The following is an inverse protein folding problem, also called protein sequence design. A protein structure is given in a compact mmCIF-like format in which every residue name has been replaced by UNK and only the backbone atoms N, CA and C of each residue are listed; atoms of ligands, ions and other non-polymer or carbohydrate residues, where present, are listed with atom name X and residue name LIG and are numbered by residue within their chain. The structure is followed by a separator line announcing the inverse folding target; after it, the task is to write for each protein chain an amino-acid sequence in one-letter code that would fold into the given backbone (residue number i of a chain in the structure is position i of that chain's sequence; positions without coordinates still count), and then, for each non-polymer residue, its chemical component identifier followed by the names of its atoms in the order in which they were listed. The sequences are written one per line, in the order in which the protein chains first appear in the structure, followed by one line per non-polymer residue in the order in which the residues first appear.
data_IF_762196120029
#
_entry.id   IF_762196120029
#
_cell.length_a   1.000
_cell.length_b   1.000
_cell.length_c   1.000
_cell.angle_alpha   90.00
_cell.angle_beta   90.00
_cell.angle_gamma   90.00
#
_symmetry.space_group_name_H-M   'P 1'
#
loop_
_entity.id
_entity.type
_entity.pdbx_description
1 polymer ?
#
# COMPACT_ATOMS: atom_id res chain seq x y z
N UNK A 1 31.93 -0.05 19.10
CA UNK A 1 32.59 -1.25 18.18
C UNK A 1 33.16 -0.62 16.60
N UNK A 2 34.13 -0.25 16.37
CA UNK A 2 34.24 -0.17 15.26
C UNK A 2 33.76 -1.26 13.99
N UNK A 3 33.45 -1.42 12.88
CA UNK A 3 32.99 -1.97 11.64
C UNK A 3 34.45 -2.74 11.36
N UNK A 4 34.44 -3.95 11.48
CA UNK A 4 35.72 -5.15 11.50
C UNK A 4 35.20 -5.76 9.90
N UNK A 5 36.09 -5.22 8.96
CA UNK A 5 35.97 -5.68 7.71
C UNK A 5 36.70 -7.12 7.62
N UNK A 6 36.27 -8.44 7.23
CA UNK A 6 36.14 -9.24 6.70
C UNK A 6 36.21 -10.21 5.62
N UNK A 7 36.69 -11.36 5.21
CA UNK A 7 36.27 -12.13 3.79
C UNK A 7 35.29 -12.81 4.17
N UNK A 8 34.61 -12.73 3.21
CA UNK A 8 33.46 -13.92 3.40
C UNK A 8 32.87 -14.36 1.85
N UNK A 9 32.27 -15.45 1.91
CA UNK A 9 32.25 -15.92 0.78
C UNK A 9 30.27 -15.34 0.57
N UNK A 10 30.44 -14.85 -0.61
CA UNK A 10 28.83 -14.44 -0.68
C UNK A 10 28.77 -14.34 -2.41
N UNK A 11 27.19 -14.65 -3.07
CA UNK A 11 27.32 -14.45 -4.56
C UNK A 11 27.26 -12.69 -4.94
N UNK A 12 26.60 -12.30 -5.68
CA UNK A 12 26.62 -10.92 -6.67
C UNK A 12 25.16 -10.57 -5.65
N UNK A 13 25.64 -9.45 -4.74
CA UNK A 13 24.19 -9.00 -3.74
C UNK A 13 25.09 -8.30 -2.78
N UNK A 14 23.78 -8.73 -1.71
CA UNK A 14 24.01 -7.91 -0.55
C UNK A 14 23.30 -8.50 0.29
N UNK A 15 23.71 -9.21 1.47
CA UNK A 15 23.16 -9.51 2.93
C UNK A 15 23.07 -8.64 4.00
N UNK A 16 22.06 -8.21 4.67
CA UNK A 16 22.39 -7.26 5.63
C UNK A 16 22.05 -8.07 7.28
N UNK A 17 22.88 -8.47 8.27
CA UNK A 17 22.19 -9.10 8.85
C UNK A 17 22.16 -8.24 10.63
N UNK A 18 21.23 -7.85 10.91
CA UNK A 18 20.98 -7.55 12.04
C UNK A 18 20.22 -8.59 14.13
N UNK A 19 21.32 -8.43 14.33
CA UNK A 19 21.22 -9.54 15.55
C UNK A 19 20.64 -8.38 16.68
N UNK A 20 20.29 -8.85 18.06
CA UNK A 20 19.80 -8.14 19.10
C UNK A 20 19.39 -6.76 19.55
N UNK A 21 19.04 -6.32 18.30
CA UNK A 21 18.27 -4.98 17.93
C UNK A 21 18.23 -4.18 19.61
N UNK A 22 18.32 -3.93 19.69
CA UNK A 22 18.39 -2.31 21.03
C UNK A 22 19.17 -3.29 22.12
N UNK A 23 20.15 -3.76 21.72
CA UNK A 23 21.26 -4.69 22.96
C UNK A 23 21.64 -3.15 23.90
N UNK A 24 22.03 -2.28 23.49
CA UNK A 24 23.26 -1.16 23.97
C UNK A 24 22.51 -0.68 24.26
N UNK A 25 20.65 -0.08 23.93
CA UNK A 25 20.01 1.11 23.88
C UNK A 25 18.71 0.39 25.14
N UNK A 26 18.76 0.14 26.42
CA UNK A 26 17.71 -0.66 26.93
C UNK A 26 16.38 0.39 27.31
N UNK A 27 16.89 1.56 27.37
CA UNK A 27 15.48 2.49 26.97
C UNK A 27 14.32 2.36 26.08
N UNK A 28 15.16 2.25 24.64
CA UNK A 28 14.60 1.83 23.09
C UNK A 28 14.03 0.53 23.61
N UNK A 29 14.53 -0.62 23.48
CA UNK A 29 13.94 -1.97 23.91
C UNK A 29 12.86 -2.22 24.59
N UNK A 30 12.48 -1.04 25.65
CA UNK A 30 11.65 -1.10 26.65
C UNK A 30 9.71 -0.55 25.66
N UNK A 31 10.15 0.08 24.71
CA UNK A 31 9.26 0.24 23.52
C UNK A 31 9.11 -1.22 22.89
N UNK A 32 9.45 -1.99 22.73
CA UNK A 32 8.94 -3.35 21.93
C UNK A 32 8.11 -3.72 22.72
N UNK A 33 6.76 -4.12 21.57
CA UNK A 33 5.38 -4.80 21.95
C UNK A 33 5.93 -6.15 21.95
N UNK A 34 4.38 -7.05 22.03
CA UNK A 34 4.60 -8.34 21.57
C UNK A 34 5.72 -9.12 20.59
N UNK A 35 5.79 -9.82 20.25
CA UNK A 35 6.68 -10.59 19.04
C UNK A 35 6.04 -10.75 18.11
N UNK A 36 4.83 -10.68 18.10
CA UNK A 36 3.54 -11.23 17.21
C UNK A 36 3.24 -8.86 16.90
N UNK A 37 3.29 -8.41 17.50
CA UNK A 37 2.76 -7.04 16.84
C UNK A 37 4.09 -6.40 16.64
N UNK A 38 5.29 -6.73 16.74
CA UNK A 38 6.53 -6.13 16.14
C UNK A 38 6.50 -7.14 14.46
N UNK A 39 6.42 -8.62 14.30
CA UNK A 39 6.36 -9.42 12.90
C UNK A 39 4.82 -8.79 11.94
N UNK A 40 3.87 -8.32 12.91
CA UNK A 40 2.86 -7.64 12.06
C UNK A 40 3.33 -6.50 10.98
N UNK A 41 3.81 -5.59 11.95
CA UNK A 41 4.60 -4.56 11.46
C UNK A 41 5.76 -4.67 10.92
N UNK A 42 6.29 -5.54 10.54
CA UNK A 42 7.14 -5.48 9.93
C UNK A 42 6.85 -6.33 8.43
N UNK A 43 5.37 -7.49 8.53
CA UNK A 43 5.45 -7.84 7.28
C UNK A 43 4.24 -6.58 6.51
N UNK A 44 3.57 -6.04 7.25
CA UNK A 44 2.80 -4.35 6.88
C UNK A 44 3.76 -3.33 5.73
N UNK A 45 5.06 -3.53 6.61
CA UNK A 45 6.43 -3.03 5.84
C UNK A 45 6.61 -3.71 4.53
N UNK A 46 6.48 -5.10 4.50
CA UNK A 46 7.21 -5.67 3.59
C UNK A 46 5.76 -5.62 2.13
N UNK A 47 4.74 -6.02 2.76
CA UNK A 47 3.34 -5.52 1.86
C UNK A 47 3.31 -4.24 1.31
N UNK A 48 3.64 -3.26 1.75
CA UNK A 48 3.94 -2.05 1.18
C UNK A 48 4.64 -1.96 -0.05
N UNK A 49 5.82 -2.43 -0.18
CA UNK A 49 6.98 -2.65 -0.67
C UNK A 49 6.79 -3.66 -1.55
N UNK A 50 5.97 -4.91 -1.69
CA UNK A 50 5.89 -5.80 -2.89
C UNK A 50 4.73 -4.92 -3.45
N UNK A 51 4.07 -4.46 -3.19
CA UNK A 51 3.00 -3.22 -4.01
C UNK A 51 3.40 -2.23 -4.82
N UNK A 52 4.37 -1.42 -4.53
CA UNK A 52 5.33 -0.65 -4.65
C UNK A 52 5.95 -1.34 -6.23
N UNK A 53 6.35 -2.21 -5.86
CA UNK A 53 7.45 -2.74 -7.21
C UNK A 53 6.68 -4.03 -7.28
N UNK A 54 6.00 -4.35 -8.60
CA UNK A 54 5.55 -5.76 -8.78
C UNK A 54 6.23 -6.36 -9.58
N UNK A 55 7.68 -5.81 -10.64
CA UNK A 55 9.39 -5.91 -10.81
C UNK A 55 9.90 -6.70 -10.27
N UNK A 56 9.62 -6.63 -8.85
CA UNK A 56 10.50 -7.49 -7.68
C UNK A 56 9.75 -8.56 -7.15
N UNK A 57 10.72 -9.83 -6.98
CA UNK A 57 10.50 -11.17 -6.03
C UNK A 57 10.44 -10.81 -4.80
N UNK A 58 9.30 -10.74 -3.60
CA UNK A 58 9.92 -11.23 -2.10
C UNK A 58 9.46 -11.93 -1.72
N UNK A 59 10.40 -12.55 -0.91
CA UNK A 59 10.35 -13.75 0.14
C UNK A 59 10.00 -13.23 1.64
N UNK A 60 9.25 -13.64 2.53
CA UNK A 60 9.04 -13.15 3.80
C UNK A 60 9.00 -14.63 4.73
N UNK A 61 9.99 -14.99 5.24
CA UNK A 61 9.99 -16.34 6.55
C UNK A 61 9.97 -15.36 7.98
N UNK A 62 9.31 -16.22 8.65
CA UNK A 62 8.87 -16.20 10.34
C UNK A 62 9.40 -17.28 10.76
N UNK A 63 10.38 -17.42 11.84
CA UNK A 63 10.49 -18.73 13.24
C UNK A 63 10.85 -19.69 11.89
N UNK A 64 11.25 -19.88 10.63
CA UNK A 64 11.24 -20.98 9.93
C UNK A 64 10.76 -21.06 8.59
N UNK A 65 9.35 -20.36 9.41
CA UNK A 65 7.90 -21.00 8.12
C UNK A 65 7.91 -19.59 7.29
N UNK A 66 7.29 -20.23 5.97
CA UNK A 66 7.13 -19.24 4.61
C UNK A 66 5.80 -18.38 4.79
N UNK A 67 6.18 -16.79 5.06
CA UNK A 67 4.77 -15.78 5.11
C UNK A 67 4.16 -15.60 3.86
N UNK A 68 5.23 -15.00 3.13
CA UNK A 68 4.28 -14.59 1.86
C UNK A 68 6.00 -14.92 0.98
N UNK A 69 5.69 -15.30 -0.54
CA UNK A 69 6.69 -16.12 -1.71
C UNK A 69 5.84 -15.19 -3.03
N UNK A 70 6.27 -13.90 -2.97
CA UNK A 70 5.76 -13.52 -3.94
C UNK A 70 6.91 -13.27 -5.32
N UNK A 71 6.37 -13.66 -6.38
CA UNK A 71 6.54 -13.53 -7.54
C UNK A 71 6.95 -12.77 -8.50
N UNK A 72 7.72 -12.30 -9.19
CA UNK A 72 7.53 -10.69 -10.18
C UNK A 72 6.31 -10.75 -10.90
N UNK A 73 5.74 -9.82 -11.38
CA UNK A 73 4.82 -9.78 -11.74
C UNK A 73 4.39 -8.32 -13.13
N UNK A 74 4.94 -8.78 -13.94
CA UNK A 74 4.81 -7.85 -15.44
C UNK A 74 3.88 -7.39 -15.91
N UNK A 75 3.29 -8.33 -16.29
CA UNK A 75 1.75 -8.08 -17.06
C UNK A 75 0.76 -8.19 -16.01
N UNK A 76 -0.77 -7.59 -16.04
CA UNK A 76 -1.34 -7.07 -15.18
C UNK A 76 -2.21 -8.10 -14.76
N UNK A 77 -2.34 -9.53 -15.22
CA UNK A 77 -3.10 -10.71 -14.43
C UNK A 77 -2.18 -10.86 -13.28
N UNK A 78 -0.38 -11.23 -13.64
CA UNK A 78 0.12 -11.35 -12.54
C UNK A 78 0.53 -10.28 -11.50
N UNK A 79 -0.36 -8.99 -11.44
CA UNK A 79 -0.05 -7.80 -11.02
C UNK A 79 -1.88 -8.49 -10.23
N UNK A 80 -2.64 -8.08 -10.44
CA UNK A 80 -3.45 -8.46 -9.97
C UNK A 80 -3.87 -9.42 -8.86
N UNK A 81 -3.06 -10.84 -9.30
CA UNK A 81 -2.73 -12.01 -8.69
C UNK A 81 -1.73 -11.88 -7.52
N UNK A 82 -0.89 -10.53 -7.36
CA UNK A 82 -0.14 -10.26 -6.12
C UNK A 82 -0.53 -9.32 -5.14
N UNK A 83 -1.45 -8.68 -6.08
CA UNK A 83 -2.48 -8.04 -5.18
C UNK A 83 -3.99 -8.91 -4.14
N UNK A 84 -4.04 -9.92 -4.59
CA UNK A 84 -4.69 -10.67 -4.22
C UNK A 84 -4.10 -11.63 -2.89
N UNK A 85 -2.56 -11.76 -3.34
CA UNK A 85 -1.81 -12.78 -2.33
C UNK A 85 -1.12 -11.29 -1.20
N UNK A 86 -1.59 -10.03 -1.28
CA UNK A 86 -1.14 -9.48 -0.18
C UNK A 86 -1.92 -8.84 0.16
N UNK A 87 -3.32 -8.66 -0.59
CA UNK A 87 -4.80 -8.06 0.08
C UNK A 87 -5.98 -9.07 0.53
N UNK A 88 -5.86 -10.57 0.23
CA UNK A 88 -6.49 -11.38 0.42
C UNK A 88 -7.51 -11.54 -1.00
N UNK A 89 -8.05 -12.67 -1.43
CA UNK A 89 -8.85 -12.83 -2.74
C UNK A 89 -9.72 -12.34 -2.73
N UNK A 90 -10.64 -11.63 -1.41
CA UNK A 90 -11.88 -11.06 -1.28
C UNK A 90 -11.67 -9.72 -1.75
N UNK A 91 -10.71 -9.52 -1.30
CA UNK A 91 -10.23 -8.07 -2.00
C UNK A 91 -10.93 -7.69 -3.18
N UNK A 92 -9.78 -8.55 -4.26
CA UNK A 92 -9.65 -8.91 -5.52
C UNK A 92 -11.54 -9.07 -6.18
N UNK A 93 -11.76 -9.88 -5.47
CA UNK A 93 -13.25 -10.24 -6.25
C UNK A 93 -14.45 -9.57 -6.06
N UNK A 94 -14.02 -8.33 -4.52
CA UNK A 94 -14.78 -6.79 -4.13
C UNK A 94 -14.37 -5.56 -4.91
N UNK A 95 -13.27 -5.92 -5.79
CA UNK A 95 -12.59 -4.71 -5.90
C UNK A 95 -12.66 -4.49 -7.58
N UNK A 96 -13.13 -2.85 -8.01
CA UNK A 96 -13.13 -2.62 -9.24
C UNK A 96 -12.05 -1.66 -9.59
N UNK A 97 -11.06 -2.22 -10.96
CA UNK A 97 -10.15 -1.52 -11.45
C UNK A 97 -10.25 0.15 -11.64
N UNK A 98 -9.76 0.46 -11.26
CA UNK A 98 -10.02 1.62 -12.28
C UNK A 98 -8.30 1.67 -13.10
N UNK A 99 -8.50 2.86 -14.25
CA UNK A 99 -7.52 3.82 -14.80
C UNK A 99 -7.99 4.96 -15.42
N UNK A 100 -7.42 5.56 -15.40
CA UNK A 100 -7.86 7.54 -15.80
C UNK A 100 -7.03 8.12 -15.83
N UNK A 101 -6.42 8.75 -16.87
CA UNK A 101 -5.68 9.87 -16.91
C UNK A 101 -6.14 10.97 -17.25
N UNK A 102 -5.87 12.33 -16.74
CA UNK A 102 -6.09 13.20 -17.27
C UNK A 102 -5.15 14.78 -17.28
N UNK A 103 -4.74 15.77 -17.44
CA UNK A 103 -4.06 16.70 -17.49
C UNK A 103 -2.78 16.56 -16.97
N UNK A 104 -2.43 15.69 -17.14
CA UNK A 104 -0.45 15.03 -16.54
C UNK A 104 -0.81 14.25 -15.33
N UNK A 105 -2.05 14.18 -14.66
CA UNK A 105 -2.46 13.23 -14.06
C UNK A 105 -3.07 11.60 -14.46
N UNK A 106 -2.42 10.54 -13.79
CA UNK A 106 -2.79 9.17 -13.73
C UNK A 106 -2.71 8.65 -12.63
N UNK A 107 -4.10 8.31 -12.64
CA UNK A 107 -4.80 7.08 -11.34
C UNK A 107 -5.12 5.66 -11.87
N UNK A 108 -4.43 4.74 -11.15
CA UNK A 108 -4.84 3.57 -11.73
C UNK A 108 -4.47 2.41 -10.53
N UNK A 109 -5.26 1.28 -10.34
CA UNK A 109 -5.22 0.13 -9.36
C UNK A 109 -6.68 0.03 -9.17
N UNK A 110 -6.85 -0.37 -7.93
CA UNK A 110 -8.34 -0.71 -7.40
C UNK A 110 -8.78 -0.31 -6.05
N UNK A 111 -10.06 -0.01 -6.39
CA UNK A 111 -11.04 0.21 -5.35
C UNK A 111 -11.84 -0.77 -4.82
N UNK A 112 -12.06 -1.11 -3.96
CA UNK A 112 -13.23 -2.38 -2.87
C UNK A 112 -14.60 -1.08 -3.12
N UNK A 113 -15.22 -2.38 -3.29
CA UNK A 113 -16.93 -2.28 -3.47
C UNK A 113 -17.20 -1.36 -1.88
N UNK A 114 -18.41 -0.35 -1.78
CA UNK A 114 -18.95 -0.61 -0.44
C UNK A 114 -19.18 -1.51 0.22
N UNK A 115 -20.25 -2.16 -0.34
CA UNK A 115 -20.10 -3.72 0.13
C UNK A 115 -18.44 -4.22 1.05
N UNK A 116 -17.34 -4.41 0.61
CA UNK A 116 -16.42 -5.03 0.63
C UNK A 116 -15.77 -3.69 1.93
N UNK A 117 -15.83 -3.12 3.24
CA UNK A 117 -15.64 -2.47 3.83
C UNK A 117 -14.72 -3.15 5.12
N UNK A 118 -14.14 -2.54 5.34
CA UNK A 118 -13.49 -2.68 6.85
C UNK A 118 -13.81 -1.71 7.89
N UNK A 119 -13.64 -2.96 9.04
CA UNK A 119 -14.15 -1.65 10.50
C UNK A 119 -12.45 -1.02 10.95
N UNK A 120 -11.53 -1.14 10.17
CA UNK A 120 -9.87 -0.36 10.76
C UNK A 120 -9.48 -0.15 8.76
N UNK A 121 -8.77 0.91 9.23
CA UNK A 121 -8.05 1.27 7.54
C UNK A 121 -6.93 0.08 7.40
N UNK A 122 -6.95 -0.82 7.31
CA UNK A 122 -5.69 -1.83 7.24
C UNK A 122 -5.51 -2.63 5.84
N UNK A 123 -6.80 -1.81 5.13
CA UNK A 123 -6.44 -2.33 3.60
C UNK A 123 -6.49 -0.81 2.83
N UNK A 124 -5.48 -0.04 3.37
CA UNK A 124 -5.27 1.38 2.62
C UNK A 124 -3.89 1.31 2.08
N UNK A 125 -3.53 1.27 0.47
CA UNK A 125 -2.40 1.85 0.00
C UNK A 125 -2.39 2.63 -0.95
N UNK A 126 -1.64 3.59 -0.97
CA UNK A 126 -1.89 4.86 -2.15
C UNK A 126 -0.41 5.03 -2.32
N UNK A 127 0.16 5.11 -3.66
CA UNK A 127 1.59 5.30 -4.42
C UNK A 127 1.36 6.43 -4.93
N UNK A 128 2.37 7.24 -4.71
CA UNK A 128 3.09 7.95 -5.58
C UNK A 128 4.24 7.95 -6.20
N UNK A 129 3.93 8.11 -7.48
CA UNK A 129 5.08 7.72 -8.49
C UNK A 129 6.07 5.89 -7.60
N UNK A 130 5.22 5.21 -7.15
CA UNK A 130 5.95 3.99 -6.67
C UNK A 130 6.24 4.43 -5.45
N UNK A 131 5.78 5.45 -4.65
CA UNK A 131 6.68 5.67 -3.19
C UNK A 131 5.14 5.26 -2.58
N UNK A 132 5.59 4.52 -1.58
CA UNK A 132 3.91 4.54 -0.50
C UNK A 132 3.86 5.69 0.12
N UNK A 133 2.62 6.15 0.73
CA UNK A 133 1.88 7.75 1.07
C UNK A 133 0.98 7.77 1.74
N UNK A 134 0.57 8.10 2.76
CA UNK A 134 -0.27 8.53 4.14
C UNK A 134 -0.61 9.75 4.00
N UNK A 135 -1.12 10.60 2.99
CA UNK A 135 -1.74 11.35 2.79
C UNK A 135 -2.81 11.80 3.36
N UNK A 136 -3.06 13.17 4.01
CA UNK A 136 -4.45 13.96 4.87
C UNK A 136 -5.06 14.07 3.54
N UNK A 137 -4.59 14.75 2.60
CA UNK A 137 -5.24 15.47 1.40
C UNK A 137 -5.99 14.28 0.67
N UNK A 138 -5.43 12.92 0.14
CA UNK A 138 -5.64 11.90 0.15
C UNK A 138 -6.55 10.94 0.67
N UNK A 139 -6.40 10.98 1.70
CA UNK A 139 -7.32 10.35 2.72
C UNK A 139 -8.47 11.13 2.72
N UNK A 140 -8.44 12.65 2.64
CA UNK A 140 -10.00 12.96 2.71
C UNK A 140 -10.79 13.16 1.54
N UNK A 141 -10.02 12.81 0.00
CA UNK A 141 -10.29 12.79 -1.30
C UNK A 141 -11.24 11.73 -1.22
N UNK A 142 -10.94 10.33 -0.76
CA UNK A 142 -11.45 9.16 -0.99
C UNK A 142 -12.12 8.62 0.21
N UNK A 143 -12.47 9.30 1.34
CA UNK A 143 -13.39 9.32 2.51
C UNK A 143 -14.66 10.25 1.90
N UNK A 144 -14.30 11.71 1.26
CA UNK A 144 -15.32 11.86 0.48
C UNK A 144 -15.74 11.23 -0.50
N UNK A 145 -15.16 10.98 -1.46
CA UNK A 145 -16.08 10.03 -2.71
C UNK A 145 -17.00 8.65 -2.16
N UNK A 146 -16.45 8.34 -1.28
CA UNK A 146 -17.29 7.26 -0.22
C UNK A 146 -18.61 7.84 0.50
N UNK A 147 -18.89 9.21 0.88
CA UNK A 147 -19.28 9.06 1.88
C UNK A 147 -20.75 8.85 1.91
N UNK A 148 -21.18 8.22 0.47
CA UNK A 148 -23.02 8.55 -0.01
C UNK A 148 -23.00 7.44 0.08
N UNK A 149 -22.43 6.18 0.21
CA UNK A 149 -22.37 4.76 -0.55
C UNK A 149 -21.77 4.10 1.10
N UNK A 150 -21.13 4.50 1.77
CA UNK A 150 -19.94 4.18 3.04
C UNK A 150 -20.94 4.23 4.02
N UNK A 151 -21.29 2.91 5.26
CA UNK A 151 -21.64 3.09 6.69
C UNK A 151 -21.00 4.16 7.75
N UNK A 152 -21.66 4.67 8.48
CA UNK A 152 -20.58 5.61 9.53
C UNK A 152 -19.44 4.57 10.29
N UNK A 153 -17.96 5.14 10.30
CA UNK A 153 -17.50 4.52 11.09
C UNK A 153 -16.89 2.95 10.54
N UNK A 154 -16.87 2.47 8.84
CA UNK A 154 -16.43 1.98 8.19
C UNK A 154 -15.56 2.35 7.25
N UNK A 155 -14.15 1.87 6.94
CA UNK A 155 -13.44 2.33 5.76
C UNK A 155 -13.26 1.75 4.76
N UNK A 156 -13.05 2.70 3.75
CA UNK A 156 -13.06 1.87 1.99
C UNK A 156 -11.41 1.00 1.89
N UNK A 157 -11.24 0.35 1.28
CA UNK A 157 -10.25 -0.70 0.52
C UNK A 157 -10.00 -0.18 -0.72
N UNK A 158 -8.21 -0.13 -0.86
CA UNK A 158 -8.09 0.37 -2.01
C UNK A 158 -6.30 0.19 -2.18
N UNK A 159 -5.78 -0.02 -3.39
CA UNK A 159 -4.60 0.17 -4.10
C UNK A 159 -4.66 0.76 -5.37
N UNK A 160 -3.89 1.86 -5.04
CA UNK A 160 -4.46 2.89 -5.63
C UNK A 160 -2.80 3.37 -5.86
N UNK A 161 -2.88 4.22 -7.46
CA UNK A 161 -0.89 4.17 -7.81
C UNK A 161 -1.33 5.60 -8.69
N UNK A 162 -0.70 6.41 -7.81
CA UNK A 162 -0.88 8.23 -8.63
C UNK A 162 0.52 8.27 -9.25
N UNK A 163 0.24 8.68 -10.30
CA UNK A 163 1.21 8.99 -11.20
C UNK A 163 1.56 10.61 -11.75
N UNK A 164 2.41 11.47 -11.67
CA UNK A 164 2.36 12.54 -11.71
C UNK A 164 3.73 13.54 -11.81
N UNK A 165 4.50 14.27 -13.06
CA UNK A 165 5.53 15.02 -12.66
C UNK A 165 5.82 15.39 -11.33
N UNK A 166 7.01 14.59 -11.14
CA UNK A 166 7.82 14.19 -9.65
C UNK A 166 8.00 16.33 -9.48
N UNK A 167 8.38 17.25 -10.75
CA UNK A 167 8.44 18.43 -10.03
C UNK A 167 7.33 18.98 -9.48
N UNK A 168 6.08 18.21 -9.50
CA UNK A 168 4.68 19.38 -8.72
C UNK A 168 4.65 18.61 -7.58
N UNK A 169 5.19 17.31 -6.91
CA UNK A 169 5.71 16.33 -5.40
C UNK A 169 6.81 17.15 -5.07
N UNK A 170 6.75 17.56 -3.67
CA UNK A 170 7.56 17.50 -2.53
C UNK A 170 7.64 16.58 -1.62
N UNK A 171 8.22 15.41 -1.96
CA UNK A 171 8.37 14.14 -1.20
C UNK A 171 9.37 14.31 0.59
N UNK A 172 10.13 15.64 0.57
CA UNK A 172 10.56 16.38 1.37
C UNK A 172 10.34 16.60 2.68
N UNK A 173 8.77 16.48 3.11
CA UNK A 173 8.38 17.37 4.01
C UNK A 173 8.52 16.38 5.07
N UNK A 174 8.37 15.44 5.36
CA UNK A 174 8.82 14.02 6.59
C UNK A 174 9.79 13.49 6.71
N UNK A 175 10.60 12.87 8.28
CA UNK A 175 11.86 12.02 8.05
C UNK A 175 11.32 10.67 7.51
N UNK A 176 10.69 10.17 7.65
CA UNK A 176 10.17 8.97 6.72
C UNK A 176 9.35 8.90 5.75
N UNK A 177 9.15 9.84 5.10
CA UNK A 177 8.57 10.57 3.76
C UNK A 177 7.71 9.66 3.07
N UNK A 178 6.76 9.56 4.01
CA UNK A 178 5.05 9.01 4.71
C UNK A 178 4.56 10.10 3.92
N UNK A 179 4.40 11.19 4.26
CA UNK A 179 3.74 12.33 3.48
C UNK A 179 4.71 13.35 2.10
N UNK A 180 3.58 14.02 1.68
CA UNK A 180 4.01 14.20 0.34
C UNK A 180 3.20 15.92 0.27
N UNK A 181 3.51 16.60 -0.26
CA UNK A 181 2.99 18.11 -0.50
C UNK A 181 2.97 18.06 -1.97
N UNK A 182 1.43 18.69 -2.46
CA UNK A 182 1.61 18.59 -3.83
C UNK A 182 1.76 20.12 -4.10
N UNK A 183 2.03 20.26 -5.13
CA UNK A 183 2.44 22.09 -5.60
C UNK A 183 0.88 22.91 -5.55
N UNK A 184 -0.26 22.16 -6.57
CA UNK A 184 -1.41 22.08 -6.20
C UNK A 184 -2.39 20.74 -6.34
N UNK A 185 -2.37 21.24 -4.17
CA UNK A 185 -3.31 20.05 -3.78
C UNK A 185 -4.88 19.61 -4.28
N UNK A 186 -5.39 21.46 -4.04
CA UNK A 186 -6.92 21.32 -4.99
C UNK A 186 -7.18 20.16 -6.22
N UNK A 187 -6.22 20.55 -6.89
CA UNK A 187 -6.29 20.25 -8.32
C UNK A 187 -6.21 18.47 -7.87
N UNK A 188 -5.53 17.87 -7.53
CA UNK A 188 -5.16 16.66 -7.01
C UNK A 188 -6.36 16.17 -6.39
N UNK A 189 -6.75 16.71 -5.40
CA UNK A 189 -8.19 16.57 -4.40
C UNK A 189 -8.86 15.93 -5.68
N UNK A 190 -9.46 17.28 -6.01
CA UNK A 190 -10.83 17.14 -7.36
C UNK A 190 -10.72 15.90 -8.16
N UNK A 191 -9.60 15.70 -8.51
CA UNK A 191 -9.46 14.42 -9.48
C UNK A 191 -9.52 13.17 -9.06
N UNK A 192 -8.54 12.79 -8.24
CA UNK A 192 -9.15 12.16 -7.20
C UNK A 192 -10.71 11.55 -6.38
N UNK A 193 -11.26 12.68 -5.93
CA UNK A 193 -12.49 12.52 -5.53
C UNK A 193 -13.39 12.73 -6.97
N UNK A 194 -13.10 12.86 -8.11
CA UNK A 194 -13.98 13.10 -9.00
C UNK A 194 -14.02 11.74 -9.91
N UNK A 195 -12.70 11.16 -9.86
CA UNK A 195 -12.10 9.60 -10.53
C UNK A 195 -13.32 8.70 -9.64
N UNK A 196 -12.89 8.94 -8.23
CA UNK A 196 -13.44 7.78 -7.47
C UNK A 196 -14.52 7.69 -7.64
N UNK A 197 -15.41 9.10 -7.38
CA UNK A 197 -16.67 9.01 -7.35
C UNK A 197 -17.64 8.80 -8.22
N UNK A 198 -17.33 8.86 -9.65
CA UNK A 198 -17.78 8.46 -11.08
C UNK A 198 -17.70 6.97 -10.84
N UNK A 199 -16.13 6.56 -10.35
CA UNK A 199 -16.08 5.04 -10.44
C UNK A 199 -16.75 4.32 -9.95
N UNK A 200 -17.92 4.64 -8.74
CA UNK A 200 -18.19 4.25 -7.18
C UNK A 200 -19.71 4.65 -8.15
N UNK A 201 -20.35 5.50 -8.14
CA UNK A 201 -21.58 6.14 -8.93
C UNK A 201 -21.99 4.75 -10.23
N UNK A 202 -21.22 4.78 -11.22
CA UNK A 202 -21.62 3.88 -12.48
C UNK A 202 -21.39 2.23 -11.74
N UNK A 203 -21.36 1.77 -10.49
CA UNK A 203 -21.48 0.35 -10.04
C UNK A 203 -23.11 0.33 -9.85
N UNK A 204 -24.02 -0.99 -10.96
CA UNK A 204 -24.79 -0.76 -11.02
C UNK A 204 -25.12 -2.25 -9.53
N UNK A 205 -26.71 -2.21 -9.06
CA UNK A 205 -26.77 -3.46 -7.74
C UNK A 205 -26.54 -4.76 -8.10
N UNK A 206 -26.60 -5.02 -9.68
CA UNK A 206 -26.06 -6.20 -10.37
C UNK A 206 -24.58 -6.83 -9.96
N UNK A 207 -23.41 -5.37 -9.64
CA UNK A 207 -22.10 -5.58 -9.27
C UNK A 207 -22.04 -6.41 -8.01
N UNK A 208 -22.89 -5.91 -6.95
CA UNK A 208 -23.18 -5.40 -5.68
C UNK A 208 -23.10 -7.27 -5.42
N UNK A 209 -24.54 -7.68 -5.98
CA UNK A 209 -24.57 -9.28 -5.69
C UNK A 209 -23.78 -10.42 -5.84
N UNK A 210 -22.96 -10.16 -6.30
CA UNK A 210 -22.13 -11.61 -6.63
C UNK A 210 -20.78 -11.90 -5.87
N UNK A 211 -21.57 -12.17 -5.01
CA UNK A 211 -21.06 -12.92 -3.69
C UNK A 211 -20.55 -14.51 -3.87
N UNK A 212 -19.92 -14.86 -4.12
CA UNK A 212 -19.81 -16.53 -4.48
C UNK A 212 -19.55 -16.88 -2.38
N UNK A 213 -21.02 -18.70 -2.86
CA UNK A 213 -21.45 -18.72 -1.78
C UNK A 213 -20.09 -19.64 -1.05
#
# INVERSE_FOLDING_TARGET
MAPRVQPAAHPVGTSVEVRDLFFNTPARRKFLKTEKTEFDHLQEVIKRLALARFDVAFNLRHNGKSILNLHEARDATARARRVAAVCGPAFLEQALPIEVERNGLHLWGWVGLPTFSRSQADLQYFYVNGRAVRDKLVAHAVRQAYRDVLFNGRHPTFVLFFEVDPSVVDVNVHPTKHEVRFRDGRMVHDFLYGTLHRALGDVRPEDQLAAPA
#
